data_IF_983229011938
#
_entry.id   IF_983229011938
#
_cell.length_a   1.000
_cell.length_b   1.000
_cell.length_c   1.000
_cell.angle_alpha   90.00
_cell.angle_beta   90.00
_cell.angle_gamma   90.00
#
_symmetry.space_group_name_H-M   'P 1'
#
loop_
_entity.id
_entity.type
_entity.pdbx_description
1 polymer ?
#
# COMPACT_ATOMS: atom_id res chain seq x y z
N UNK A 1 6.18 -16.91 7.36
CA UNK A 1 6.00 -18.56 6.85
C UNK A 1 4.87 -19.53 7.42
N UNK A 2 4.27 -19.75 6.81
CA UNK A 2 3.30 -20.82 7.43
C UNK A 2 3.43 -22.06 6.71
N UNK A 3 3.61 -22.46 7.47
CA UNK A 3 4.57 -24.46 6.47
C UNK A 3 2.99 -24.83 6.89
N UNK A 4 2.07 -24.73 6.76
CA UNK A 4 0.85 -25.62 6.88
C UNK A 4 0.57 -25.77 5.70
N UNK A 5 0.53 -27.68 5.40
CA UNK A 5 -0.18 -28.36 4.18
C UNK A 5 -1.74 -28.50 4.19
N UNK A 6 -2.17 -27.29 4.77
CA UNK A 6 -3.62 -26.93 4.55
C UNK A 6 -3.83 -25.71 4.48
N UNK A 7 -3.21 -24.54 4.05
CA UNK A 7 -3.05 -23.54 3.30
C UNK A 7 -4.66 -23.36 2.69
N UNK A 8 -5.50 -22.99 2.84
CA UNK A 8 -6.77 -22.49 2.21
C UNK A 8 -6.52 -21.22 1.76
N UNK A 9 -6.69 -20.78 0.81
CA UNK A 9 -6.42 -19.92 -0.11
C UNK A 9 -7.52 -18.28 0.96
N UNK A 10 -6.12 -17.76 1.46
CA UNK A 10 -6.52 -16.43 2.29
C UNK A 10 -6.56 -15.21 2.00
N UNK A 11 -7.57 -14.37 2.05
CA UNK A 11 -6.90 -12.98 1.46
C UNK A 11 -5.91 -12.60 2.25
N UNK A 12 -4.50 -12.59 1.45
CA UNK A 12 -3.55 -11.87 2.17
C UNK A 12 -2.56 -11.87 1.41
N UNK A 13 -0.87 -11.48 1.60
CA UNK A 13 0.05 -11.21 1.08
C UNK A 13 0.49 -12.79 0.75
N UNK A 14 0.18 -14.28 1.02
CA UNK A 14 0.60 -15.45 0.92
C UNK A 14 -0.61 -15.63 -0.10
N UNK A 15 -1.11 -14.99 -0.70
CA UNK A 15 -2.34 -15.27 -2.28
C UNK A 15 -1.06 -14.59 -3.36
N UNK A 16 -0.64 -13.56 -3.47
CA UNK A 16 -0.11 -13.13 -4.66
C UNK A 16 1.40 -13.83 -4.69
N UNK A 17 1.55 -14.87 -3.66
CA UNK A 17 2.75 -15.86 -4.17
C UNK A 17 1.97 -17.41 -4.40
N UNK A 18 1.46 -17.76 -3.93
CA UNK A 18 0.89 -19.10 -3.38
C UNK A 18 -0.47 -19.50 -4.10
N UNK A 19 -1.06 -18.77 -4.62
CA UNK A 19 -2.82 -18.91 -5.28
C UNK A 19 -2.29 -18.97 -6.81
N UNK A 20 -2.93 -19.96 -7.14
CA UNK A 20 -3.02 -20.33 -9.05
C UNK A 20 -3.70 -19.09 -9.50
N UNK A 21 -3.90 -19.02 -10.75
CA UNK A 21 -4.76 -17.83 -11.59
C UNK A 21 -5.91 -17.63 -11.30
N UNK A 22 -5.98 -19.18 -11.67
CA UNK A 22 -8.00 -19.40 -11.40
C UNK A 22 -8.13 -19.09 -9.88
N UNK A 23 -7.58 -19.18 -9.34
CA UNK A 23 -8.70 -18.95 -7.87
C UNK A 23 -8.29 -17.32 -7.69
N UNK A 24 -7.33 -16.57 -8.37
CA UNK A 24 -7.56 -14.97 -8.03
C UNK A 24 -8.64 -15.02 -8.97
N UNK A 25 -8.28 -15.15 -10.08
CA UNK A 25 -9.99 -14.55 -11.47
C UNK A 25 -11.21 -14.84 -10.32
N UNK A 26 -11.39 -15.82 -10.03
CA UNK A 26 -12.37 -16.59 -9.26
C UNK A 26 -12.88 -14.98 -7.76
N UNK A 27 -11.69 -14.93 -7.50
CA UNK A 27 -11.74 -13.82 -6.40
C UNK A 27 -11.89 -12.75 -6.93
N UNK A 28 -11.87 -12.03 -8.17
CA UNK A 28 -11.74 -10.85 -8.80
C UNK A 28 -10.65 -10.28 -8.65
N UNK A 29 -9.46 -10.49 -8.05
CA UNK A 29 -8.32 -10.04 -7.44
C UNK A 29 -7.01 -10.14 -8.81
N UNK A 30 -7.30 -10.68 -9.98
CA UNK A 30 -6.45 -10.73 -11.36
C UNK A 30 -7.11 -9.48 -12.16
N UNK A 31 -6.35 -9.15 -12.93
CA UNK A 31 -6.77 -8.28 -14.39
C UNK A 31 -5.50 -8.91 -14.90
N UNK A 32 -6.06 -9.69 -15.69
CA UNK A 32 -4.82 -10.94 -16.76
C UNK A 32 -4.60 -10.36 -18.39
N UNK A 33 -3.86 -10.50 -19.31
CA UNK A 33 -3.48 -10.17 -20.49
C UNK A 33 -3.99 -9.08 -21.06
N UNK A 34 -3.74 -7.92 -20.33
CA UNK A 34 -3.55 -6.49 -20.54
C UNK A 34 -2.46 -6.20 -21.85
N UNK A 35 -2.88 -5.67 -22.91
CA UNK A 35 -1.86 -5.22 -23.54
C UNK A 35 -1.36 -3.76 -23.27
N UNK A 36 -0.16 -3.20 -23.22
CA UNK A 36 -0.22 -1.53 -23.10
C UNK A 36 -0.21 -0.82 -24.30
N UNK A 37 -0.75 -0.15 -23.95
CA UNK A 37 -1.41 1.03 -25.28
C UNK A 37 -0.74 2.60 -25.52
N UNK A 38 -0.18 3.29 -24.20
CA UNK A 38 0.74 3.62 -23.91
C UNK A 38 1.49 3.89 -22.65
N UNK A 39 2.85 4.10 -22.87
CA UNK A 39 3.33 4.46 -21.62
C UNK A 39 3.72 6.09 -21.65
N UNK A 40 3.20 6.87 -20.42
CA UNK A 40 3.79 8.33 -20.56
C UNK A 40 4.68 8.37 -19.17
N UNK A 41 6.21 7.39 -19.57
CA UNK A 41 7.31 7.36 -18.08
C UNK A 41 8.24 9.25 -18.61
N UNK A 42 8.18 10.13 -17.94
CA UNK A 42 8.95 10.68 -17.68
C UNK A 42 10.12 11.10 -16.36
N UNK A 43 11.17 11.55 -16.04
CA UNK A 43 11.35 11.70 -14.45
C UNK A 43 10.76 12.24 -13.33
N UNK A 44 9.64 12.49 -13.60
CA UNK A 44 8.65 12.77 -12.52
C UNK A 44 7.63 11.67 -12.53
N UNK A 45 7.08 11.21 -13.75
CA UNK A 45 5.53 10.18 -13.43
C UNK A 45 5.88 9.48 -14.53
N UNK A 46 5.49 7.94 -14.00
CA UNK A 46 5.27 7.17 -15.01
C UNK A 46 3.92 6.90 -14.90
N UNK A 47 3.19 7.09 -16.48
CA UNK A 47 1.59 6.90 -16.07
C UNK A 47 1.97 5.65 -17.28
N UNK A 48 1.39 4.68 -17.27
CA UNK A 48 1.13 3.42 -18.44
C UNK A 48 -0.79 3.00 -18.65
N UNK A 49 -0.85 3.17 -19.34
CA UNK A 49 -1.92 2.77 -19.85
C UNK A 49 -2.33 1.68 -20.67
N UNK A 50 -3.47 0.89 -20.30
CA UNK A 50 -3.98 -0.53 -20.81
C UNK A 50 -4.76 -0.71 -21.36
N UNK A 51 -5.21 -1.54 -22.55
CA UNK A 51 -6.70 -2.07 -23.09
C UNK A 51 -6.89 -3.76 -22.41
N UNK A 52 -7.93 -4.38 -23.18
CA UNK A 52 -8.18 -4.99 -22.27
C UNK A 52 -8.18 -6.05 -23.69
N UNK A 53 -7.57 -7.32 -23.63
CA UNK A 53 -7.82 -8.44 -24.61
C UNK A 53 -9.23 -9.03 -24.29
N UNK A 54 -8.96 -9.62 -26.02
CA UNK A 54 -10.30 -10.65 -25.92
C UNK A 54 -9.94 -12.08 -24.53
N UNK A 55 -8.96 -11.89 -24.49
CA UNK A 55 -8.59 -12.66 -23.24
C UNK A 55 -8.50 -12.33 -21.82
N UNK A 56 -8.64 -10.79 -21.39
CA UNK A 56 -8.65 -10.01 -20.10
C UNK A 56 -9.80 -10.48 -19.84
N UNK A 57 -9.88 -10.94 -18.30
CA UNK A 57 -11.00 -10.89 -17.08
C UNK A 57 -11.05 -9.55 -17.33
N UNK A 58 -12.82 -8.39 -17.70
CA UNK A 58 -13.08 -7.30 -17.35
C UNK A 58 -13.56 -7.32 -15.63
N UNK A 59 -14.07 -8.03 -15.23
CA UNK A 59 -14.56 -8.49 -13.61
C UNK A 59 -13.24 -8.30 -12.80
N UNK A 60 -13.54 -7.18 -11.94
CA UNK A 60 -12.40 -6.88 -11.11
C UNK A 60 -12.94 -5.94 -10.01
N UNK A 61 -12.48 -6.26 -9.30
CA UNK A 61 -12.87 -6.10 -7.23
C UNK A 61 -11.69 -4.25 -7.12
N UNK A 62 -11.16 -3.82 -8.09
CA UNK A 62 -10.46 -3.04 -8.19
C UNK A 62 -11.00 -1.30 -8.38
N UNK A 63 -10.37 -0.62 -7.43
CA UNK A 63 -11.03 1.06 -7.04
C UNK A 63 -9.85 1.83 -8.03
N UNK A 64 -10.10 3.17 -7.83
CA UNK A 64 -9.39 4.34 -8.14
C UNK A 64 -8.60 4.49 -6.81
N UNK A 65 -7.46 4.53 -6.67
CA UNK A 65 -6.63 4.50 -5.79
C UNK A 65 -6.13 3.58 -4.90
N UNK A 66 -6.65 1.99 -5.55
CA UNK A 66 -5.75 1.25 -4.93
C UNK A 66 -4.43 1.10 -5.56
N UNK A 67 -3.68 0.29 -4.26
CA UNK A 67 -2.23 -0.20 -4.78
C UNK A 67 -2.11 -1.30 -5.29
N UNK A 68 -1.58 -1.70 -6.38
CA UNK A 68 -1.48 -2.98 -7.56
C UNK A 68 -0.30 -2.80 -7.32
N UNK A 69 0.18 -4.29 -8.23
CA UNK A 69 1.01 -4.72 -8.55
C UNK A 69 0.98 -5.01 -10.43
N UNK A 70 1.80 -4.57 -10.96
CA UNK A 70 1.78 -5.17 -12.08
C UNK A 70 3.26 -6.34 -12.65
N UNK A 71 3.09 -6.86 -13.17
CA UNK A 71 4.02 -7.86 -13.79
C UNK A 71 3.80 -8.75 -15.03
N UNK A 72 4.93 -9.05 -15.82
CA UNK A 72 4.79 -10.05 -17.24
C UNK A 72 3.55 -10.79 -17.13
N UNK A 73 3.11 -11.22 -17.94
CA UNK A 73 2.34 -12.17 -18.20
C UNK A 73 2.80 -13.86 -19.25
N UNK A 74 3.29 -14.72 -18.56
CA UNK A 74 3.84 -15.59 -19.14
C UNK A 74 2.44 -17.02 -19.61
N UNK A 75 3.01 -17.36 -20.72
CA UNK A 75 1.74 -18.20 -20.88
C UNK A 75 2.18 -19.62 -20.31
N UNK A 76 3.86 -20.10 -20.17
CA UNK A 76 3.96 -20.96 -19.51
C UNK A 76 4.50 -21.10 -18.10
N UNK A 77 4.56 -20.11 -17.51
CA UNK A 77 4.74 -20.34 -16.28
C UNK A 77 4.62 -18.77 -15.56
N UNK A 78 3.40 -18.77 -15.00
CA UNK A 78 2.84 -17.66 -14.26
C UNK A 78 3.28 -17.62 -12.76
N UNK A 79 4.73 -18.04 -12.49
CA UNK A 79 5.24 -17.83 -11.23
C UNK A 79 5.94 -16.24 -11.20
N UNK A 80 4.93 -15.68 -10.51
CA UNK A 80 5.50 -14.05 -9.90
C UNK A 80 6.77 -14.17 -9.56
N UNK A 81 7.56 -15.01 -8.54
CA UNK A 81 9.07 -15.04 -8.36
C UNK A 81 10.32 -14.78 -9.34
N UNK A 82 9.56 -15.42 -10.98
CA UNK A 82 10.57 -15.47 -11.94
C UNK A 82 10.84 -13.94 -11.94
N UNK A 83 9.61 -13.12 -12.10
CA UNK A 83 9.38 -11.60 -12.89
C UNK A 83 9.59 -10.74 -12.01
N UNK A 84 10.16 -9.53 -12.54
CA UNK A 84 10.67 -8.47 -11.89
C UNK A 84 8.81 -7.60 -11.94
N UNK A 85 7.96 -7.22 -10.35
CA UNK A 85 7.01 -7.02 -10.22
C UNK A 85 7.30 -5.24 -10.14
N UNK A 86 6.34 -4.52 -10.59
CA UNK A 86 6.55 -2.75 -10.60
C UNK A 86 5.01 -2.65 -9.69
N UNK A 87 5.53 -2.04 -8.80
CA UNK A 87 4.14 -1.46 -6.89
C UNK A 87 3.65 -0.05 -8.02
N UNK A 88 2.79 -0.23 -8.19
CA UNK A 88 1.10 0.66 -8.89
C UNK A 88 0.60 1.09 -8.19
N UNK A 89 -0.20 2.96 -8.43
CA UNK A 89 -1.35 2.75 -8.15
C UNK A 89 -2.35 2.63 -8.91
N UNK A 90 -3.75 2.28 -8.96
CA UNK A 90 -4.60 2.47 -10.03
C UNK A 90 -5.25 3.86 -10.26
N UNK A 91 -5.02 4.30 -11.08
CA UNK A 91 -5.39 5.59 -11.36
C UNK A 91 -6.87 6.02 -11.85
N UNK A 92 -7.05 5.01 -12.88
CA UNK A 92 -8.28 4.64 -14.06
C UNK A 92 -8.90 3.66 -14.33
N UNK A 93 -10.18 2.65 -14.03
CA UNK A 93 -10.33 1.32 -14.51
C UNK A 93 -11.76 1.63 -15.21
N UNK A 94 -11.44 1.77 -16.45
CA UNK A 94 -13.03 1.63 -17.05
C UNK A 94 -13.19 0.60 -17.77
N UNK A 95 -14.49 0.21 -18.68
CA UNK A 95 -14.75 -0.53 -19.70
C UNK A 95 -13.73 -0.65 -21.05
N UNK A 96 -13.04 0.42 -21.18
CA UNK A 96 -12.01 0.67 -22.15
C UNK A 96 -10.80 0.29 -21.75
N UNK A 97 -10.29 0.17 -20.61
CA UNK A 97 -8.90 -0.08 -20.00
C UNK A 97 -8.84 0.37 -18.59
N UNK A 98 -7.03 0.44 -18.45
CA UNK A 98 -6.91 0.32 -16.55
C UNK A 98 -5.86 1.57 -17.43
N UNK A 99 -5.78 2.34 -16.27
CA UNK A 99 -4.63 3.56 -16.50
C UNK A 99 -3.82 3.38 -15.05
N UNK A 100 -2.22 2.99 -14.79
CA UNK A 100 -1.76 2.91 -13.50
C UNK A 100 -0.26 4.34 -13.78
N UNK A 101 0.12 3.99 -12.24
CA UNK A 101 0.76 4.93 -12.13
C UNK A 101 2.07 4.25 -11.12
N UNK A 102 3.22 3.72 -11.68
CA UNK A 102 4.34 3.22 -11.13
C UNK A 102 4.97 4.28 -9.92
N UNK A 103 4.63 3.48 -8.92
CA UNK A 103 5.50 4.25 -7.34
C UNK A 103 6.45 4.58 -7.17
N UNK A 104 7.69 3.76 -8.19
CA UNK A 104 8.98 4.52 -8.53
C UNK A 104 9.33 4.37 -9.85
N UNK A 105 10.28 5.29 -10.45
CA UNK A 105 10.54 5.43 -11.56
C UNK A 105 11.24 4.42 -12.21
N UNK A 106 11.02 4.17 -13.76
CA UNK A 106 11.64 2.69 -13.89
C UNK A 106 12.21 3.25 -15.51
N UNK A 107 13.87 3.06 -14.51
CA UNK A 107 14.63 4.14 -15.91
C UNK A 107 14.88 3.21 -16.75
N UNK A 108 14.57 1.68 -17.05
CA UNK A 108 14.70 1.04 -18.19
C UNK A 108 13.31 0.45 -18.88
N UNK A 109 12.79 1.35 -19.94
CA UNK A 109 11.56 1.33 -20.48
C UNK A 109 11.73 0.67 -21.52
N UNK A 110 12.21 -0.12 -21.72
CA UNK A 110 12.73 -1.15 -22.73
C UNK A 110 12.09 -2.28 -21.84
N UNK A 111 11.93 -2.94 -20.41
CA UNK A 111 11.50 -3.71 -20.28
C UNK A 111 9.76 -3.65 -20.41
N UNK A 112 9.15 -2.58 -20.32
CA UNK A 112 7.74 -2.96 -20.86
C UNK A 112 7.46 -3.43 -22.63
N UNK A 113 8.25 -3.13 -23.21
CA UNK A 113 8.36 -3.67 -24.44
C UNK A 113 8.68 -5.40 -24.75
N UNK A 114 8.99 -5.90 -23.58
CA UNK A 114 9.75 -7.22 -23.64
C UNK A 114 8.37 -8.14 -24.12
N UNK A 115 7.26 -8.00 -23.00
CA UNK A 115 6.05 -8.93 -22.58
C UNK A 115 5.41 -7.91 -23.31
N UNK A 116 4.31 -9.20 -24.32
CA UNK A 116 2.75 -8.49 -25.02
C UNK A 116 1.97 -8.26 -23.94
N UNK A 117 1.89 -9.41 -22.80
CA UNK A 117 0.57 -8.97 -21.92
C UNK A 117 0.98 -9.00 -20.23
N UNK A 118 0.39 -8.16 -20.36
CA UNK A 118 0.57 -7.63 -18.01
C UNK A 118 -0.81 -8.30 -17.66
N UNK A 119 -0.18 -8.33 -16.24
CA UNK A 119 -0.98 -9.05 -15.20
C UNK A 119 -1.07 -7.70 -13.91
N UNK A 120 -2.27 -7.51 -13.45
CA UNK A 120 -2.15 -6.84 -12.34
C UNK A 120 -3.04 -7.18 -11.47
N UNK A 121 -2.09 -7.30 -10.12
CA UNK A 121 -2.49 -7.77 -9.08
C UNK A 121 -3.09 -6.74 -7.63
N UNK A 122 -3.89 -6.77 -6.60
CA UNK A 122 -4.03 -6.22 -6.04
C UNK A 122 -2.46 -6.49 -4.64
N UNK A 123 -2.06 -5.69 -4.50
CA UNK A 123 -0.75 -5.11 -3.22
C UNK A 123 -1.41 -5.77 -2.05
N UNK A 124 -0.87 -6.65 -1.45
CA UNK A 124 -1.54 -6.66 -0.35
C UNK A 124 -0.15 -6.13 0.43
N UNK A 125 1.04 -5.93 -0.07
CA UNK A 125 2.14 -5.59 0.53
C UNK A 125 1.63 -4.35 1.00
N UNK A 126 1.05 -3.93 1.73
CA UNK A 126 0.54 -2.26 2.61
C UNK A 126 1.50 -2.25 2.94
N UNK A 127 1.83 -0.67 2.55
CA UNK A 127 2.96 0.40 3.07
C UNK A 127 2.59 0.81 4.57
N UNK A 128 1.46 0.47 4.86
CA UNK A 128 1.06 0.35 6.59
C UNK A 128 2.19 -0.09 7.62
N UNK A 129 2.23 -1.57 6.41
CA UNK A 129 3.12 -2.89 7.73
C UNK A 129 4.63 -2.06 7.74
N UNK A 130 4.98 -1.74 6.33
CA UNK A 130 6.54 -0.63 6.58
C UNK A 130 6.83 0.21 7.83
N UNK A 131 5.34 0.81 7.74
CA UNK A 131 5.41 2.04 8.97
C UNK A 131 5.09 1.19 10.41
N UNK A 132 4.49 0.28 10.49
CA UNK A 132 4.39 -0.94 11.40
C UNK A 132 5.24 -1.35 12.30
N UNK A 133 6.14 -2.40 11.15
CA UNK A 133 7.58 -2.96 11.94
C UNK A 133 8.47 -1.63 12.10
N UNK A 134 8.70 -0.15 11.27
CA UNK A 134 9.62 0.73 11.75
C UNK A 134 8.82 1.27 13.03
N UNK A 135 7.63 1.48 13.16
CA UNK A 135 7.34 1.54 14.37
C UNK A 135 7.77 1.33 15.76
N UNK A 136 7.36 -0.40 15.66
CA UNK A 136 7.76 -1.15 16.33
C UNK A 136 9.20 -1.55 16.83
N UNK A 137 10.05 -1.00 15.84
CA UNK A 137 11.44 -1.55 15.93
C UNK A 137 11.37 0.11 16.87
N UNK A 138 11.21 1.22 16.76
CA UNK A 138 11.62 2.42 17.76
C UNK A 138 10.86 2.08 18.69
N UNK A 139 9.92 1.15 18.95
CA UNK A 139 9.05 1.12 20.68
C UNK A 139 9.97 0.16 21.24
N UNK A 140 10.97 -0.67 20.40
CA UNK A 140 11.63 -1.33 21.00
C UNK A 140 13.34 -1.06 21.36
N UNK A 141 13.44 -0.35 21.04
CA UNK A 141 14.65 0.50 20.60
C UNK A 141 14.94 1.63 22.00
N UNK A 142 13.30 2.30 22.03
CA UNK A 142 13.40 3.80 22.72
C UNK A 142 13.38 3.29 24.35
N UNK A 143 13.87 4.07 24.77
CA UNK A 143 14.36 4.62 26.16
C UNK A 143 13.15 3.80 26.81
N UNK A 144 13.56 3.27 27.88
CA UNK A 144 12.66 2.33 28.89
C UNK A 144 11.43 3.36 29.64
N UNK A 145 11.86 4.59 30.03
CA UNK A 145 10.84 5.19 30.32
C UNK A 145 9.40 5.81 29.07
N UNK A 146 10.13 6.17 28.06
CA UNK A 146 9.20 5.92 26.81
C UNK A 146 8.53 4.63 26.72
N UNK A 147 9.05 3.48 26.93
CA UNK A 147 8.64 2.36 26.41
C UNK A 147 7.23 2.50 27.10
N UNK A 148 7.51 2.53 28.81
CA UNK A 148 6.69 2.53 30.21
C UNK A 148 5.11 3.20 30.06
N UNK A 149 5.60 4.39 29.14
CA UNK A 149 4.45 5.47 28.87
C UNK A 149 3.48 4.89 27.58
N UNK A 150 4.30 4.27 27.06
CA UNK A 150 3.73 3.96 25.44
C UNK A 150 2.94 2.94 25.92
N UNK A 151 3.09 2.41 26.49
CA UNK A 151 2.33 0.58 27.37
C UNK A 151 1.79 0.55 28.45
N UNK A 152 1.06 1.94 28.68
CA UNK A 152 0.60 2.34 30.36
C UNK A 152 1.24 1.76 31.35
N UNK A 153 2.36 1.59 31.17
CA UNK A 153 3.08 1.03 32.38
C UNK A 153 3.50 2.04 34.15
N UNK A 154 3.91 3.47 33.13
CA UNK A 154 3.57 4.50 33.25
C UNK A 154 2.56 5.71 33.31
N UNK A 155 1.98 6.77 34.22
CA UNK A 155 1.09 7.41 34.12
C UNK A 155 1.85 8.62 33.32
N UNK A 156 1.41 9.24 32.85
CA UNK A 156 1.87 10.61 31.69
C UNK A 156 2.00 12.02 33.07
N UNK A 157 3.15 12.43 32.75
CA UNK A 157 3.83 13.38 33.85
C UNK A 157 3.01 15.24 33.33
N UNK A 158 2.68 15.25 34.46
CA UNK A 158 2.17 17.00 33.79
C UNK A 158 2.63 17.90 34.67
N UNK A 159 2.94 19.09 33.95
CA UNK A 159 4.01 20.00 34.60
C UNK A 159 3.14 21.10 35.33
N UNK A 160 3.58 20.97 36.96
CA UNK A 160 2.88 21.45 37.92
C UNK A 160 2.31 23.12 38.04
N UNK A 161 2.99 23.71 36.48
CA UNK A 161 2.64 25.19 35.79
C UNK A 161 1.67 24.73 34.94
N UNK A 162 0.55 25.57 34.87
CA UNK A 162 -0.26 25.38 33.78
C UNK A 162 0.24 26.77 33.05
N UNK A 163 0.84 25.91 32.10
CA UNK A 163 1.15 26.70 30.76
C UNK A 163 0.56 27.35 29.94
N UNK A 164 -0.33 28.61 30.27
CA UNK A 164 -1.47 28.98 28.80
C UNK A 164 -0.85 29.75 27.74
N UNK A 165 -1.16 28.77 26.71
CA UNK A 165 -0.44 29.28 25.16
C UNK A 165 -0.95 30.78 25.12
N UNK A 166 -0.91 31.66 24.63
CA UNK A 166 -1.60 32.60 24.16
C UNK A 166 -2.08 32.58 22.17
N UNK A 167 -3.66 31.74 22.93
CA UNK A 167 -4.25 31.48 21.47
C UNK A 167 -5.02 32.44 20.93
N UNK A 168 -4.38 32.76 19.69
CA UNK A 168 -4.85 34.19 18.78
C UNK A 168 -6.02 33.36 18.23
N UNK A 169 -7.02 33.33 18.11
CA UNK A 169 -8.22 32.99 16.87
C UNK A 169 -9.53 32.55 18.16
N UNK A 170 -10.60 32.64 16.81
CA UNK A 170 -11.58 32.33 17.39
C UNK A 170 -11.47 30.38 18.07
N UNK A 171 -11.31 30.50 18.80
CA UNK A 171 -11.26 28.73 18.99
C UNK A 171 -12.62 28.69 20.35
N UNK A 172 -13.38 27.13 20.04
CA UNK A 172 -14.50 27.33 21.35
C UNK A 172 -13.35 26.93 22.61
N UNK A 173 -14.30 26.90 23.67
CA UNK A 173 -14.02 26.25 24.76
C UNK A 173 -13.35 25.33 24.62
N UNK A 174 -14.15 24.19 24.30
CA UNK A 174 -14.05 22.51 24.22
C UNK A 174 -12.12 22.75 23.75
N UNK A 175 -12.21 23.63 22.57
CA UNK A 175 -10.96 23.41 21.55
C UNK A 175 -9.50 23.62 22.37
N UNK A 176 -10.12 25.22 23.62
CA UNK A 176 -9.07 25.80 24.71
C UNK A 176 -8.92 24.69 25.26
N UNK A 177 -9.73 23.92 26.21
CA UNK A 177 -9.43 23.03 26.90
C UNK A 177 -8.72 21.86 26.65
N UNK A 178 -9.12 21.58 25.44
CA UNK A 178 -8.09 20.47 25.01
C UNK A 178 -6.49 20.82 24.85
N UNK A 179 -6.30 22.20 24.08
CA UNK A 179 -5.41 22.59 23.91
C UNK A 179 -4.42 23.26 25.21
N UNK A 180 -5.11 23.41 26.28
CA UNK A 180 -4.77 23.52 27.64
C UNK A 180 -4.00 22.08 28.48
N UNK A 181 -4.82 21.29 27.89
CA UNK A 181 -4.34 20.01 28.63
C UNK A 181 -3.22 19.03 27.69
N UNK A 182 -3.18 19.20 26.87
CA UNK A 182 -2.09 18.93 25.61
C UNK A 182 -0.98 19.68 25.89
N UNK A 183 -1.20 20.58 26.14
CA UNK A 183 0.45 21.56 26.48
C UNK A 183 0.93 21.53 28.04
N UNK A 184 -0.21 21.39 28.83
CA UNK A 184 0.43 20.97 30.08
C UNK A 184 1.23 19.44 30.53
N UNK A 185 0.51 18.50 29.79
CA UNK A 185 1.30 17.42 29.04
C UNK A 185 3.06 17.33 28.92
N UNK A 186 3.94 16.78 29.85
CA UNK A 186 5.01 16.79 30.00
C UNK A 186 5.40 15.59 28.85
N UNK A 187 4.72 14.38 28.89
CA UNK A 187 5.12 13.26 28.09
C UNK A 187 4.46 12.82 26.64
N UNK A 188 3.95 13.92 26.88
CA UNK A 188 2.83 14.03 25.29
C UNK A 188 3.16 15.18 24.72
N UNK A 189 3.58 14.88 22.94
CA UNK A 189 4.02 15.58 22.09
C UNK A 189 3.25 15.60 20.80
#
# INVERSE_FOLDING_TARGET
KTGDSNYEASNGQASLWLDTEEEKRDRFALLNYLRIIENKSNDEEAIISFEFTAFSSRLSNFRKGDIVVLYPHHFNSNNILQHQIFKCTLLESNEDGIKIRLRNVQKNQNIFKQFEFWNIEQDFLDSSFKHMYRNLFYLITAEEEKRQLILGQRQPEVYSKQVVPNLEGELTNEQKKIINNIVSCKDYY
#
